data_IF_785052975029
#
_entry.id   IF_785052975029
#
_cell.length_a   1.000
_cell.length_b   1.000
_cell.length_c   1.000
_cell.angle_alpha   90.00
_cell.angle_beta   90.00
_cell.angle_gamma   90.00
#
_symmetry.space_group_name_H-M   'P 1'
#
loop_
_entity.id
_entity.type
_entity.pdbx_description
1 polymer ?
#
# COMPACT_ATOMS: atom_id res chain seq x y z
N UNK A 1 8.12 3.11 -15.16
CA UNK A 1 7.42 2.65 -16.83
C UNK A 1 5.72 2.50 -16.88
N UNK A 2 4.96 3.38 -17.30
CA UNK A 2 3.38 3.65 -17.70
C UNK A 2 2.71 2.99 -18.30
N UNK A 3 2.17 1.79 -18.28
CA UNK A 3 1.45 0.65 -18.16
C UNK A 3 -0.20 1.64 -19.07
N UNK A 4 -0.19 1.35 -20.45
CA UNK A 4 -1.60 1.60 -20.61
C UNK A 4 -2.25 0.84 -20.91
N UNK A 5 -4.09 1.21 -20.74
CA UNK A 5 -5.16 0.05 -20.75
C UNK A 5 -5.92 0.81 -21.64
N UNK A 6 -6.82 0.30 -22.37
CA UNK A 6 -7.78 0.93 -23.31
C UNK A 6 -9.14 0.06 -22.60
N UNK A 7 -10.05 0.47 -22.42
CA UNK A 7 -11.45 -0.20 -21.45
C UNK A 7 -12.31 0.45 -22.78
N UNK A 8 -13.46 -0.28 -23.10
CA UNK A 8 -14.60 0.20 -23.96
C UNK A 8 -15.84 -0.06 -22.65
N UNK A 9 -16.54 1.48 -22.57
CA UNK A 9 -17.72 1.70 -21.86
C UNK A 9 -18.77 1.77 -22.64
N UNK A 10 -19.86 1.11 -21.74
CA UNK A 10 -21.18 1.40 -22.24
C UNK A 10 -21.55 2.84 -22.14
N UNK A 11 -22.70 3.09 -22.74
CA UNK A 11 -23.35 4.31 -23.08
C UNK A 11 -23.35 5.19 -21.90
N UNK A 12 -24.14 4.27 -20.93
CA UNK A 12 -24.57 5.30 -19.21
C UNK A 12 -23.18 5.44 -18.68
N UNK A 13 -22.16 4.57 -18.64
CA UNK A 13 -21.52 4.63 -18.02
C UNK A 13 -20.24 5.92 -18.37
N UNK A 14 -20.26 5.84 -19.89
CA UNK A 14 -19.78 7.00 -20.75
C UNK A 14 -20.17 8.54 -20.19
N UNK A 15 -21.75 8.45 -19.96
CA UNK A 15 -22.26 9.69 -19.74
C UNK A 15 -22.09 10.36 -18.39
N UNK A 16 -21.94 9.32 -17.54
CA UNK A 16 -21.89 9.46 -15.88
C UNK A 16 -20.71 9.94 -15.66
N UNK A 17 -19.53 9.19 -16.72
CA UNK A 17 -18.27 9.88 -16.06
C UNK A 17 -18.30 11.44 -16.63
N UNK A 18 -18.62 11.30 -17.61
CA UNK A 18 -18.55 12.80 -17.62
C UNK A 18 -19.49 13.70 -17.50
N UNK A 19 -19.91 13.79 -17.20
CA UNK A 19 -21.17 13.94 -16.23
C UNK A 19 -20.45 14.80 -14.93
N UNK A 20 -19.61 13.79 -14.42
CA UNK A 20 -18.87 13.99 -13.01
C UNK A 20 -17.51 14.98 -13.45
N UNK A 21 -17.19 14.60 -14.69
CA UNK A 21 -15.60 15.09 -15.23
C UNK A 21 -16.14 16.77 -15.24
N UNK A 22 -17.12 16.91 -15.54
CA UNK A 22 -17.93 18.39 -15.70
C UNK A 22 -17.91 19.16 -14.43
N UNK A 23 -18.70 18.64 -13.54
CA UNK A 23 -18.88 19.00 -12.26
C UNK A 23 -17.72 19.18 -11.38
N UNK A 24 -16.57 18.64 -11.55
CA UNK A 24 -15.62 18.48 -10.66
C UNK A 24 -14.42 19.29 -11.90
N UNK A 25 -14.63 19.31 -12.25
CA UNK A 25 -13.26 19.80 -12.96
C UNK A 25 -12.25 18.57 -13.68
N UNK A 26 -12.19 17.13 -13.22
CA UNK A 26 -11.22 16.54 -13.01
C UNK A 26 -11.44 15.88 -14.60
N UNK A 27 -10.05 15.43 -14.84
CA UNK A 27 -9.94 14.90 -16.10
C UNK A 27 -10.27 12.95 -15.95
N UNK A 28 -11.27 12.61 -17.19
CA UNK A 28 -11.60 11.46 -16.95
C UNK A 28 -10.76 10.55 -17.02
N UNK A 29 -9.66 10.34 -17.17
CA UNK A 29 -8.26 9.79 -17.06
C UNK A 29 -7.96 10.04 -15.55
N UNK A 30 -7.57 11.05 -14.67
CA UNK A 30 -8.05 10.88 -13.36
C UNK A 30 -8.98 10.57 -12.49
N UNK A 31 -10.24 10.35 -12.66
CA UNK A 31 -11.41 9.88 -11.98
C UNK A 31 -10.84 8.27 -12.31
N UNK A 32 -11.15 7.65 -13.69
CA UNK A 32 -10.73 6.42 -13.91
C UNK A 32 -9.95 5.72 -13.26
N UNK A 33 -8.58 6.25 -13.11
CA UNK A 33 -7.26 6.09 -11.87
C UNK A 33 -7.79 6.53 -10.59
N UNK A 34 -8.24 7.34 -10.07
CA UNK A 34 -8.71 7.32 -8.72
C UNK A 34 -9.77 6.00 -8.58
N UNK A 35 -10.60 5.67 -9.53
CA UNK A 35 -11.69 4.83 -9.20
C UNK A 35 -11.21 3.36 -8.73
N UNK A 36 -9.90 3.28 -9.95
CA UNK A 36 -9.60 1.99 -10.22
C UNK A 36 -8.38 1.48 -8.65
N UNK A 37 -7.82 2.77 -8.26
CA UNK A 37 -7.10 2.91 -7.30
C UNK A 37 -7.81 2.64 -5.96
N UNK A 38 -9.01 3.08 -5.52
CA UNK A 38 -9.94 2.69 -5.00
C UNK A 38 -10.53 1.20 -4.30
N UNK A 39 -10.86 0.52 -5.71
CA UNK A 39 -10.69 -0.50 -6.32
C UNK A 39 -10.21 -1.38 -6.19
N UNK A 40 -8.61 -1.48 -6.15
CA UNK A 40 -7.88 -2.09 -5.69
C UNK A 40 -7.40 -2.21 -4.01
N UNK A 41 -7.80 -1.16 -3.22
CA UNK A 41 -7.75 -0.85 -2.02
C UNK A 41 -8.81 -2.21 -1.44
N UNK A 42 -9.61 -1.87 -2.37
CA UNK A 42 -10.82 -3.05 -1.83
C UNK A 42 -10.96 -3.99 -1.91
N UNK A 43 -10.39 -4.58 -2.78
CA UNK A 43 -10.33 -5.41 -3.67
C UNK A 43 -8.49 -6.04 -3.56
N UNK A 44 -7.80 -6.01 -2.47
CA UNK A 44 -6.27 -6.57 -2.62
C UNK A 44 -6.13 -7.73 -3.79
N UNK A 45 -5.44 -7.63 -4.35
CA UNK A 45 -4.88 -9.02 -5.28
C UNK A 45 -4.52 -9.52 -4.09
N UNK A 46 -5.38 -11.11 -4.25
CA UNK A 46 -5.41 -12.39 -3.38
C UNK A 46 -3.74 -13.28 -4.26
N UNK A 47 -2.76 -12.73 -3.20
CA UNK A 47 -1.42 -13.36 -3.63
C UNK A 47 -0.35 -12.02 -3.69
N UNK A 48 -0.34 -11.10 -3.30
CA UNK A 48 0.33 -10.07 -3.73
C UNK A 48 0.51 -9.19 -2.48
N UNK A 49 0.01 -9.60 -1.07
CA UNK A 49 0.19 -9.45 0.11
C UNK A 49 2.11 -9.28 0.33
N UNK A 50 2.62 -8.37 0.35
CA UNK A 50 3.77 -7.89 0.78
C UNK A 50 3.88 -9.32 2.09
N UNK A 51 5.14 -9.98 2.42
CA UNK A 51 5.10 -10.71 3.61
C UNK A 51 5.17 -10.05 4.63
N UNK A 52 6.16 -8.76 4.76
CA UNK A 52 6.01 -7.86 5.73
C UNK A 52 5.38 -7.18 6.27
N UNK A 53 3.90 -6.67 5.38
CA UNK A 53 2.52 -6.51 5.78
C UNK A 53 1.74 -7.57 6.37
N UNK A 54 1.99 -8.45 6.07
CA UNK A 54 1.33 -9.79 6.51
C UNK A 54 0.95 -10.13 8.09
N UNK A 55 2.82 -9.79 8.45
CA UNK A 55 3.45 -10.07 9.34
C UNK A 55 3.53 -9.12 10.55
N UNK A 56 3.35 -7.93 10.15
CA UNK A 56 3.18 -6.69 10.88
C UNK A 56 3.05 -6.65 12.22
N UNK A 57 1.65 -7.15 12.87
CA UNK A 57 1.37 -7.57 13.51
C UNK A 57 1.44 -8.48 14.94
N UNK A 58 1.89 -9.02 13.71
CA UNK A 58 2.65 -10.61 14.51
C UNK A 58 4.31 -10.44 15.21
N UNK A 59 4.90 -9.49 14.49
CA UNK A 59 6.04 -8.62 14.76
C UNK A 59 6.09 -8.44 16.31
N UNK A 60 5.99 -8.50 17.23
CA UNK A 60 5.36 -8.45 18.91
C UNK A 60 6.70 -7.28 18.95
N UNK A 61 5.88 -5.95 19.52
CA UNK A 61 6.69 -4.76 20.32
C UNK A 61 7.89 -4.75 19.97
N UNK A 62 8.22 -4.23 18.93
CA UNK A 62 9.99 -3.75 18.42
C UNK A 62 10.26 -2.57 19.21
N UNK A 63 9.11 -1.81 20.11
CA UNK A 63 9.02 -0.86 20.95
C UNK A 63 9.75 -1.10 22.72
N UNK A 64 9.73 -2.53 22.76
CA UNK A 64 10.04 -2.77 24.35
C UNK A 64 11.50 -3.64 24.26
N UNK A 65 12.37 -3.41 22.70
CA UNK A 65 13.47 -4.02 22.83
C UNK A 65 14.95 -2.91 22.85
N UNK A 66 16.38 -3.81 23.04
CA UNK A 66 17.40 -2.18 23.22
C UNK A 66 17.58 -2.43 21.59
N UNK A 67 17.29 -1.45 20.98
CA UNK A 67 17.18 -0.96 19.39
C UNK A 67 18.17 -1.10 18.99
N UNK A 68 19.35 -1.52 19.23
CA UNK A 68 20.84 -1.70 18.75
C UNK A 68 21.25 -3.42 18.50
N UNK A 69 20.61 -4.16 19.06
CA UNK A 69 20.41 -5.64 19.72
C UNK A 69 21.05 -5.96 18.48
N UNK A 70 20.98 -6.13 17.22
CA UNK A 70 21.42 -6.39 16.22
C UNK A 70 22.69 -6.39 15.84
N UNK A 71 22.85 -4.95 15.82
CA UNK A 71 24.61 -4.48 15.11
C UNK A 71 25.27 -4.74 16.12
N UNK A 72 25.22 -4.67 17.53
CA UNK A 72 25.72 -4.30 18.54
C UNK A 72 25.75 -5.54 19.58
N UNK A 73 25.22 -6.58 19.00
CA UNK A 73 25.20 -7.85 19.91
C UNK A 73 26.25 -8.48 21.47
N UNK A 74 27.55 -8.48 19.94
CA UNK A 74 28.78 -8.63 21.02
C UNK A 74 28.82 -7.63 22.10
N UNK A 75 28.70 -6.47 21.85
CA UNK A 75 28.94 -5.37 23.34
C UNK A 75 28.06 -5.45 24.16
N UNK A 76 26.44 -5.90 24.02
CA UNK A 76 25.50 -6.41 25.02
C UNK A 76 26.01 -7.57 25.84
N UNK A 77 26.10 -8.46 24.88
CA UNK A 77 26.93 -9.83 25.69
C UNK A 77 27.30 -10.04 26.83
N UNK A 78 28.42 -8.85 26.42
CA UNK A 78 29.72 -8.32 27.00
C UNK A 78 29.61 -7.90 28.38
N UNK A 79 28.84 -7.06 28.03
CA UNK A 79 28.23 -6.11 29.62
C UNK A 79 27.70 -6.58 30.27
N UNK A 80 26.62 -7.94 30.21
CA UNK A 80 25.76 -8.75 30.72
C UNK A 80 26.29 -9.71 31.42
N UNK A 81 28.27 -9.94 30.69
CA UNK A 81 28.52 -11.21 30.90
C UNK A 81 30.17 -10.89 31.83
N UNK A 82 29.75 -9.95 32.28
CA UNK A 82 31.21 -9.28 33.29
C UNK A 82 30.32 -9.19 35.02
N UNK A 83 30.95 -9.83 35.47
CA UNK A 83 30.55 -9.77 36.99
C UNK A 83 30.86 -8.51 38.16
#
# INVERSE_FOLDING_TARGET
MGTQITVRLDHRLAEELEAIAERTGLRRSHIVRAALAHYLEEHPPTGGSDPFLTVRDLLGSVHSGVPDLGENHRDHLRKKLRP
#
